data_IF_138973230092
#
_entry.id   IF_138973230092
#
_cell.length_a   1.000
_cell.length_b   1.000
_cell.length_c   1.000
_cell.angle_alpha   90.00
_cell.angle_beta   90.00
_cell.angle_gamma   90.00
#
_symmetry.space_group_name_H-M   'P 1'
#
loop_
_entity.id
_entity.type
_entity.pdbx_description
1 polymer ?
#
# COMPACT_ATOMS: atom_id res chain seq x y z
N UNK A 1 -13.32 13.02 5.07
CA UNK A 1 -13.22 11.65 5.83
C UNK A 1 -13.33 10.60 4.77
N UNK A 2 -11.45 10.20 4.76
CA UNK A 2 -11.08 9.11 3.62
C UNK A 2 -11.99 7.87 4.11
N UNK A 3 -12.89 7.15 3.22
CA UNK A 3 -13.22 5.99 3.08
C UNK A 3 -12.61 5.17 3.19
N UNK A 4 -12.34 4.47 3.76
CA UNK A 4 -10.79 3.01 4.03
C UNK A 4 -12.05 1.93 2.98
N UNK A 5 -13.45 2.01 2.82
CA UNK A 5 -14.53 1.25 1.99
C UNK A 5 -13.53 1.31 0.54
N UNK A 6 -12.73 1.61 0.11
CA UNK A 6 -11.88 1.26 -0.97
C UNK A 6 -10.54 0.52 -0.74
N UNK A 7 -9.96 -0.17 0.03
CA UNK A 7 -9.50 -0.89 0.32
C UNK A 7 -9.27 -2.18 -0.38
N UNK A 8 -8.48 -2.33 -0.90
CA UNK A 8 -8.57 -3.66 -1.82
C UNK A 8 -7.20 -4.61 -1.24
N UNK A 9 -7.06 -6.18 -0.59
CA UNK A 9 -6.37 -6.92 -0.34
C UNK A 9 -6.01 -7.65 -1.73
N UNK A 10 -4.44 -7.78 -2.21
CA UNK A 10 -4.25 -8.19 -3.15
C UNK A 10 -2.74 -8.44 -3.54
N UNK A 11 -2.22 -9.37 -4.30
CA UNK A 11 -0.99 -10.20 -4.53
C UNK A 11 -0.12 -8.84 -5.15
N UNK A 12 1.08 -8.62 -4.87
CA UNK A 12 2.60 -8.03 -5.94
C UNK A 12 2.57 -9.53 -6.92
N UNK A 13 2.99 -8.59 -8.12
CA UNK A 13 3.64 -10.09 -8.85
C UNK A 13 4.67 -11.14 -8.60
N UNK A 14 4.73 -11.42 -7.11
CA UNK A 14 5.60 -11.79 -6.95
C UNK A 14 4.78 -13.32 -5.71
N UNK A 15 3.60 -12.70 -5.70
CA UNK A 15 2.53 -13.17 -4.59
C UNK A 15 2.38 -12.76 -3.18
N UNK A 16 3.68 -11.50 -2.84
CA UNK A 16 3.30 -11.00 -1.74
C UNK A 16 2.20 -10.14 -1.05
N UNK A 17 1.63 -10.51 -0.13
CA UNK A 17 0.76 -9.30 0.30
C UNK A 17 0.68 -7.86 -0.09
N UNK A 18 0.09 -7.17 -0.81
CA UNK A 18 -0.43 -6.12 -0.81
C UNK A 18 -1.43 -5.81 -0.13
N UNK A 19 -2.02 -4.53 0.61
CA UNK A 19 -2.80 -3.59 0.42
C UNK A 19 -3.34 -2.37 -0.34
N UNK A 20 -4.03 -2.14 -1.15
CA UNK A 20 -4.12 -1.06 -1.93
C UNK A 20 -5.15 0.02 -1.08
N UNK A 21 -5.17 1.71 -1.10
CA UNK A 21 -6.24 2.41 -1.18
C UNK A 21 -5.68 3.18 -2.00
N UNK A 22 -7.12 3.46 -2.49
CA UNK A 22 -6.79 4.63 -3.70
C UNK A 22 -5.81 4.25 -4.60
N UNK A 23 -4.80 5.25 -5.12
CA UNK A 23 -3.24 4.81 -5.91
C UNK A 23 -2.15 4.39 -5.09
N UNK A 24 -2.25 4.42 -3.71
CA UNK A 24 -1.25 3.81 -2.21
C UNK A 24 -1.24 2.27 -2.57
N UNK A 25 0.17 1.92 -2.37
CA UNK A 25 -0.12 0.69 -2.00
C UNK A 25 0.84 0.59 -0.74
N UNK A 26 0.82 -0.11 0.17
CA UNK A 26 1.03 -0.88 1.28
C UNK A 26 1.88 -2.32 1.66
N UNK A 27 2.70 -2.41 1.61
CA UNK A 27 2.98 -3.49 1.54
C UNK A 27 3.66 -4.32 3.50
N UNK A 28 3.28 -5.41 3.07
CA UNK A 28 3.46 -6.18 4.35
C UNK A 28 4.94 -5.93 5.44
N UNK A 29 4.91 -5.36 6.14
CA UNK A 29 5.96 -5.18 6.97
C UNK A 29 6.67 -6.05 8.17
N UNK A 30 5.19 -5.98 9.22
CA UNK A 30 5.52 -7.45 9.84
C UNK A 30 4.37 -8.51 10.60
N UNK A 31 4.14 -9.06 10.75
CA UNK A 31 3.87 -9.83 11.30
C UNK A 31 3.48 -10.54 12.62
N UNK A 32 2.96 -10.29 13.59
CA UNK A 32 3.18 -10.55 15.10
C UNK A 32 3.28 -12.42 14.91
N UNK A 33 4.25 -12.72 16.06
CA UNK A 33 4.16 -14.06 15.80
C UNK A 33 3.00 -14.77 16.76
N UNK A 34 2.90 -14.17 17.62
CA UNK A 34 1.29 -14.87 18.46
C UNK A 34 0.23 -13.62 18.19
N UNK A 35 -0.76 -13.88 17.57
CA UNK A 35 -2.09 -13.07 16.75
C UNK A 35 -2.21 -12.88 15.66
N UNK A 36 -2.91 -12.34 15.01
CA UNK A 36 -3.26 -11.98 14.20
C UNK A 36 -3.29 -10.61 13.55
N UNK A 37 -2.33 -9.48 13.63
CA UNK A 37 -1.78 -8.66 13.59
C UNK A 37 -1.33 -8.46 13.01
N UNK A 38 -1.23 -7.40 11.75
CA UNK A 38 0.30 -7.03 10.55
C UNK A 38 -0.37 -5.77 10.01
N UNK A 39 1.05 -4.89 10.32
CA UNK A 39 1.71 -3.77 10.26
C UNK A 39 1.82 -3.72 8.49
N UNK A 40 1.18 -3.08 8.16
CA UNK A 40 1.81 -2.56 6.57
C UNK A 40 1.75 -1.31 6.74
N UNK A 41 3.26 -0.94 4.97
CA UNK A 41 3.79 0.41 5.61
C UNK A 41 3.72 0.83 3.68
N UNK A 42 3.43 1.75 3.49
CA UNK A 42 3.67 2.70 2.21
C UNK A 42 5.08 2.05 1.44
N UNK A 43 5.14 1.81 0.46
CA UNK A 43 5.87 1.02 -0.72
C UNK A 43 7.25 1.85 -0.78
N UNK A 44 6.81 3.00 -1.01
CA UNK A 44 7.24 4.45 -1.35
C UNK A 44 8.37 5.39 0.28
N UNK A 45 8.06 4.63 1.41
CA UNK A 45 9.05 4.53 2.62
C UNK A 45 10.24 4.51 2.23
N UNK A 46 10.64 3.60 1.82
CA UNK A 46 12.62 3.47 1.77
C UNK A 46 12.95 4.50 0.73
N UNK A 47 12.16 4.91 0.16
CA UNK A 47 13.03 5.84 -0.77
C UNK A 47 12.14 7.58 -0.69
N UNK A 48 11.38 7.74 -0.09
CA UNK A 48 10.77 8.83 0.58
C UNK A 48 10.67 8.97 1.85
N UNK A 49 11.18 8.16 2.79
CA UNK A 49 11.49 7.92 4.10
C UNK A 49 9.21 8.20 4.86
N UNK A 50 8.65 7.89 3.63
CA UNK A 50 7.13 8.00 4.13
C UNK A 50 6.48 7.21 5.54
N UNK A 51 6.06 7.52 6.44
CA UNK A 51 5.50 6.98 7.23
C UNK A 51 3.91 6.63 7.21
N UNK A 52 3.18 6.30 6.23
CA UNK A 52 1.77 6.05 6.29
C UNK A 52 1.72 4.38 6.48
N UNK A 53 0.69 4.15 7.06
CA UNK A 53 0.40 2.91 7.14
C UNK A 53 -0.59 2.53 7.60
N UNK A 54 -0.99 0.99 7.62
CA UNK A 54 -2.16 0.42 7.89
C UNK A 54 -2.14 -1.19 8.95
N UNK A 55 -3.33 -0.91 9.81
CA UNK A 55 -2.98 -2.21 11.15
C UNK A 55 -3.82 -3.02 10.44
N UNK A 56 -3.80 -3.97 10.44
CA UNK A 56 -5.19 -5.14 10.18
C UNK A 56 -4.72 -6.21 11.18
N UNK A 57 -6.12 -6.73 11.76
CA UNK A 57 -6.27 -7.63 12.53
C UNK A 57 -7.18 -8.71 12.05
N UNK A 58 -6.72 -9.92 11.52
CA UNK A 58 -7.92 -10.94 10.78
C UNK A 58 -8.25 -10.55 9.36
N UNK A 59 -7.31 -10.10 8.45
CA UNK A 59 -7.54 -9.29 7.65
C UNK A 59 -8.40 -8.06 7.12
N UNK A 60 -9.01 -7.48 8.35
CA UNK A 60 -10.14 -6.13 8.49
C UNK A 60 -8.75 -5.15 8.99
N UNK A 61 -9.15 -3.85 8.06
CA UNK A 61 -7.98 -2.52 8.83
C UNK A 61 -8.94 -2.82 9.92
N UNK A 62 -7.81 -2.32 11.30
CA UNK A 62 -8.42 -1.46 12.29
C UNK A 62 -7.87 -0.25 12.35
N UNK A 63 -6.99 0.22 11.97
CA UNK A 63 -6.07 1.41 12.32
C UNK A 63 -5.74 1.40 10.40
N UNK A 64 -5.67 3.26 10.08
CA UNK A 64 -5.29 3.48 8.59
C UNK A 64 -4.57 4.71 9.11
N UNK A 65 -3.55 5.00 8.79
CA UNK A 65 -2.50 6.71 8.67
C UNK A 65 -1.99 6.99 7.28
N UNK A 66 -2.90 7.75 6.37
CA UNK A 66 -3.23 7.79 5.06
C UNK A 66 -2.35 9.04 4.55
N UNK A 67 -1.33 9.57 5.69
CA UNK A 67 -0.64 10.72 5.25
C UNK A 67 0.34 10.40 4.74
N UNK A 68 0.99 10.86 3.28
CA UNK A 68 1.66 10.57 2.85
C UNK A 68 2.62 11.68 2.39
N UNK A 69 3.89 11.83 2.89
CA UNK A 69 4.76 12.77 2.35
C UNK A 69 4.93 12.82 0.97
N UNK A 70 4.72 12.15 -0.12
CA UNK A 70 5.29 12.14 -1.37
C UNK A 70 4.09 12.01 -2.29
N UNK A 71 3.90 12.84 -3.86
CA UNK A 71 2.80 12.59 -4.55
C UNK A 71 3.00 11.52 -5.06
N UNK A 72 2.69 10.49 -6.04
CA UNK A 72 2.37 10.11 -7.22
C UNK A 72 2.79 10.84 -8.30
N UNK A 73 3.40 11.69 -8.84
CA UNK A 73 4.02 11.98 -10.21
C UNK A 73 2.93 10.38 -10.97
N UNK A 74 2.23 10.52 -11.40
CA UNK A 74 2.58 9.14 -12.76
C UNK A 74 2.95 9.07 -13.88
N UNK A 75 4.03 9.33 -13.53
CA UNK A 75 5.21 8.68 -14.32
C UNK A 75 5.05 7.41 -14.79
N UNK A 76 4.15 6.41 -14.75
CA UNK A 76 3.99 5.78 -16.02
C UNK A 76 4.93 6.33 -17.23
N UNK A 77 5.58 5.40 -17.48
CA UNK A 77 6.16 6.16 -19.21
C UNK A 77 4.93 5.48 -19.84
N UNK A 78 4.32 6.66 -20.44
CA UNK A 78 3.21 6.49 -21.66
C UNK A 78 3.78 5.69 -22.53
N UNK A 79 3.49 4.37 -22.68
CA UNK A 79 4.16 2.85 -23.34
C UNK A 79 4.68 3.88 -24.64
N UNK A 80 5.81 3.78 -25.29
CA UNK A 80 6.14 4.49 -26.71
C UNK A 80 4.87 3.69 -27.47
N UNK A 81 4.24 4.19 -27.98
CA UNK A 81 3.42 4.72 -28.96
C UNK A 81 4.04 4.18 -30.07
N UNK A 82 4.49 2.81 -30.75
CA UNK A 82 5.43 2.42 -32.09
C UNK A 82 4.38 2.66 -32.82
N UNK A 83 4.56 3.78 -33.71
CA UNK A 83 3.73 4.56 -34.64
C UNK A 83 4.87 3.50 -36.13
N UNK A 84 3.80 2.56 -36.60
CA UNK A 84 4.20 1.82 -37.84
C UNK A 84 2.96 1.61 -38.37
#
# INVERSE_FOLDING_TARGET
MYNHRNAKFTLSRFGRPVIQIGDMRFNLHFKAKHGSARRWLCNKRRTTGCRACVITIDDVIVKVKNQHNHQYIDLTPVKAENDD
#
